data_IF_896858906047
#
_entry.id   IF_896858906047
#
_cell.length_a   1.000
_cell.length_b   1.000
_cell.length_c   1.000
_cell.angle_alpha   90.00
_cell.angle_beta   90.00
_cell.angle_gamma   90.00
#
_symmetry.space_group_name_H-M   'P 1'
#
loop_
_entity.id
_entity.type
_entity.pdbx_description
1 polymer ?
#
# COMPACT_ATOMS: atom_id res chain seq x y z
N UNK A 1 4.37 14.22 14.75
CA UNK A 1 2.77 14.41 15.40
C UNK A 1 1.64 14.06 14.57
N UNK A 2 1.06 12.67 15.07
CA UNK A 2 -0.45 12.43 14.73
C UNK A 2 -0.95 11.18 15.35
N UNK A 3 -0.97 11.71 16.86
CA UNK A 3 -1.95 10.88 17.49
C UNK A 3 -3.08 11.14 17.34
N UNK A 4 -3.66 9.96 16.89
CA UNK A 4 -5.49 9.86 17.05
C UNK A 4 -5.95 8.76 17.90
N UNK A 5 -6.17 8.60 19.17
CA UNK A 5 -7.09 9.28 19.30
C UNK A 5 -8.34 8.77 19.59
N UNK A 6 -8.38 7.17 19.70
CA UNK A 6 -9.62 7.15 19.84
C UNK A 6 -10.63 6.95 20.75
N UNK A 7 -11.90 7.87 20.78
CA UNK A 7 -12.76 7.63 22.08
C UNK A 7 -13.75 8.84 21.92
N UNK A 8 -14.92 8.29 21.22
CA UNK A 8 -16.44 9.70 21.86
C UNK A 8 -17.08 8.16 21.84
N UNK A 9 -17.92 8.96 22.83
CA UNK A 9 -18.79 8.02 23.61
C UNK A 9 -20.24 7.90 23.29
N UNK A 10 -20.81 7.10 23.50
CA UNK A 10 -22.37 6.30 22.56
C UNK A 10 -23.56 7.71 23.00
N UNK A 11 -24.15 7.98 21.96
CA UNK A 11 -25.85 7.31 21.75
C UNK A 11 -26.65 8.59 20.59
N UNK A 12 -27.44 7.35 20.47
CA UNK A 12 -28.49 7.71 19.34
C UNK A 12 -28.00 6.90 17.78
N UNK A 13 -28.40 6.13 17.32
CA UNK A 13 -28.83 5.59 16.29
C UNK A 13 -29.47 6.46 15.05
N UNK A 14 -28.34 6.52 13.98
CA UNK A 14 -28.73 6.90 12.80
C UNK A 14 -27.56 6.29 12.55
N UNK A 15 -27.51 4.93 11.86
CA UNK A 15 -26.92 4.15 10.94
C UNK A 15 -27.12 4.61 9.09
N UNK A 16 -25.75 5.81 9.09
CA UNK A 16 -24.91 6.10 7.83
C UNK A 16 -23.99 5.42 7.52
N UNK A 17 -24.04 4.36 6.69
CA UNK A 17 -22.95 3.76 6.14
C UNK A 17 -22.12 4.62 5.38
N UNK A 18 -20.98 5.51 6.20
CA UNK A 18 -20.06 6.36 5.87
C UNK A 18 -18.62 5.27 5.20
N UNK A 19 -19.31 4.49 4.00
CA UNK A 19 -18.11 3.85 3.71
C UNK A 19 -17.20 4.33 3.29
N UNK A 20 -16.25 4.07 3.88
CA UNK A 20 -14.22 4.33 4.21
C UNK A 20 -13.90 3.70 2.55
N UNK A 21 -14.07 4.97 1.73
CA UNK A 21 -12.93 5.50 1.04
C UNK A 21 -11.51 4.76 1.50
N UNK A 22 -11.09 3.97 1.55
CA UNK A 22 -10.47 3.31 0.93
C UNK A 22 -9.59 4.56 -0.41
N UNK A 23 -9.26 5.44 0.10
CA UNK A 23 -8.73 6.21 -0.57
C UNK A 23 -7.49 4.90 -1.79
N UNK A 24 -7.79 4.48 -2.72
CA UNK A 24 -7.45 3.82 -3.60
C UNK A 24 -6.39 5.22 -4.51
N UNK A 25 -4.85 5.78 -3.82
CA UNK A 25 -4.55 6.39 -4.72
C UNK A 25 -3.83 5.23 -5.82
N UNK A 26 -4.90 4.80 -6.82
CA UNK A 26 -4.43 4.75 -8.60
C UNK A 26 -3.13 6.18 -8.43
N UNK A 27 -2.07 5.68 -7.96
CA UNK A 27 -0.82 6.85 -8.60
C UNK A 27 -0.31 6.39 -9.66
N UNK A 28 -1.47 6.35 -10.80
CA UNK A 28 -0.82 5.58 -11.93
C UNK A 28 -0.69 6.46 -13.09
N UNK A 29 0.06 7.65 -12.25
CA UNK A 29 0.14 8.88 -13.35
C UNK A 29 1.89 9.12 -13.06
N UNK A 30 2.63 9.23 -14.00
CA UNK A 30 4.25 9.89 -13.86
C UNK A 30 5.02 9.35 -13.25
N UNK A 31 6.05 8.81 -13.96
CA UNK A 31 7.20 8.51 -14.12
C UNK A 31 7.80 8.32 -12.31
N UNK A 32 7.52 7.10 -12.20
CA UNK A 32 8.10 6.62 -10.55
C UNK A 32 9.77 6.44 -10.75
N UNK A 33 10.31 7.19 -10.85
CA UNK A 33 11.65 7.23 -10.48
C UNK A 33 12.29 6.34 -9.17
N UNK A 34 11.50 6.28 -8.16
CA UNK A 34 11.31 4.96 -6.85
C UNK A 34 10.42 5.44 -5.72
N UNK A 35 10.19 4.61 -5.04
CA UNK A 35 8.91 4.90 -4.21
C UNK A 35 9.97 5.66 -3.16
N UNK A 36 8.71 6.71 -2.66
CA UNK A 36 8.96 7.64 -1.27
C UNK A 36 7.68 7.33 -0.12
N UNK A 37 6.55 6.83 -0.50
CA UNK A 37 6.44 5.78 0.80
C UNK A 37 5.71 4.41 0.23
N UNK A 38 5.29 3.80 1.50
CA UNK A 38 5.07 2.23 0.96
C UNK A 38 3.33 2.02 1.99
N UNK A 39 3.22 0.88 1.19
CA UNK A 39 2.12 0.67 1.70
C UNK A 39 2.22 -0.92 2.36
N UNK A 40 1.36 -1.09 3.53
CA UNK A 40 1.09 -2.53 4.32
C UNK A 40 0.11 -3.55 3.92
N UNK A 41 -0.81 -2.95 3.06
CA UNK A 41 -2.14 -3.45 2.31
C UNK A 41 -1.52 -4.39 1.29
N UNK A 42 -2.14 -5.78 1.66
CA UNK A 42 -1.55 -6.66 0.60
C UNK A 42 -2.28 -6.29 -0.72
N UNK A 43 -1.61 -6.99 -1.51
CA UNK A 43 -2.21 -6.48 -2.81
C UNK A 43 -3.10 -7.73 -3.48
N UNK A 44 -4.37 -7.77 -3.82
CA UNK A 44 -5.16 -8.87 -3.94
C UNK A 44 -4.99 -8.67 -5.42
N UNK A 45 -4.62 -7.90 -6.31
CA UNK A 45 -4.44 -7.60 -7.73
C UNK A 45 -3.60 -8.73 -8.37
N UNK A 46 -4.10 -9.50 -9.61
CA UNK A 46 -2.97 -9.85 -10.40
C UNK A 46 -1.70 -9.34 -10.28
N UNK A 47 -0.16 -10.16 -9.98
CA UNK A 47 1.09 -9.50 -10.06
C UNK A 47 1.50 -9.86 -11.33
N UNK A 48 2.37 -9.00 -12.16
CA UNK A 48 2.78 -9.76 -13.14
C UNK A 48 4.53 -9.82 -12.72
N UNK A 49 4.82 -9.30 -12.39
CA UNK A 49 6.25 -8.84 -11.91
C UNK A 49 6.58 -7.98 -10.62
N UNK A 50 7.53 -8.10 -10.28
CA UNK A 50 8.03 -7.46 -8.86
C UNK A 50 9.72 -6.76 -9.29
N UNK A 51 10.11 -6.15 -8.73
CA UNK A 51 10.85 -5.60 -8.33
C UNK A 51 11.62 -5.00 -6.91
N UNK A 52 12.75 -5.37 -6.51
CA UNK A 52 13.30 -4.75 -5.40
C UNK A 52 14.29 -3.42 -5.47
N UNK A 53 13.59 -2.35 -4.30
CA UNK A 53 14.36 -1.10 -3.92
C UNK A 53 14.38 -0.81 -2.74
N UNK A 54 16.06 -0.40 -2.91
CA UNK A 54 17.13 -0.09 -1.79
C UNK A 54 16.68 1.07 -1.29
N UNK A 55 16.72 1.52 -0.09
CA UNK A 55 16.77 2.66 0.66
C UNK A 55 18.07 3.37 0.24
N UNK A 56 17.39 4.99 -0.71
CA UNK A 56 18.68 5.75 -1.00
C UNK A 56 17.53 6.84 -1.42
N UNK A 57 17.73 8.27 -0.44
CA UNK A 57 16.67 9.38 -0.07
C UNK A 57 16.78 10.22 -1.43
N UNK A 58 15.70 10.47 -1.72
CA UNK A 58 14.21 10.63 -1.24
C UNK A 58 13.18 9.04 -1.12
N UNK A 59 13.81 8.28 -1.81
CA UNK A 59 13.76 6.72 -2.17
C UNK A 59 13.54 5.83 -0.56
N UNK A 60 12.57 5.20 -0.56
CA UNK A 60 12.25 4.32 0.87
C UNK A 60 12.61 3.03 0.14
N UNK A 61 13.14 1.79 0.94
CA UNK A 61 13.50 0.88 0.78
C UNK A 61 12.01 -0.11 0.32
N UNK A 62 11.58 -0.64 -0.58
CA UNK A 62 10.35 -0.93 -0.80
C UNK A 62 10.58 -2.24 -1.90
N UNK A 63 9.08 -3.14 -1.64
CA UNK A 63 9.05 -4.26 -2.94
C UNK A 63 8.32 -3.63 -3.91
N UNK A 64 8.36 -3.47 -4.95
CA UNK A 64 7.06 -2.84 -6.11
C UNK A 64 6.51 -3.61 -6.86
N UNK A 65 5.33 -4.17 -6.80
CA UNK A 65 4.66 -5.30 -7.88
C UNK A 65 4.07 -4.40 -9.11
N UNK A 66 4.21 -5.16 -10.17
CA UNK A 66 3.54 -4.73 -11.45
C UNK A 66 2.61 -5.40 -11.59
N UNK A 67 1.34 -4.15 -11.31
CA UNK A 67 -0.01 -5.29 -11.50
C UNK A 67 -0.53 -4.45 -12.86
N UNK A 68 -1.27 -4.91 -13.28
CA UNK A 68 -2.49 -4.57 -14.74
C UNK A 68 -3.11 -3.12 -14.25
N UNK A 69 -2.60 -3.13 -13.23
CA UNK A 69 -3.15 -1.37 -12.87
C UNK A 69 -1.89 -0.68 -12.46
N UNK A 70 -0.91 -1.11 -13.05
CA UNK A 70 0.43 -0.22 -12.22
C UNK A 70 1.32 -0.66 -11.23
N UNK A 71 2.28 0.31 -10.73
CA UNK A 71 3.21 0.00 -9.88
C UNK A 71 2.59 0.15 -8.56
N UNK A 72 2.76 -0.73 -7.55
CA UNK A 72 2.51 -0.82 -5.73
C UNK A 72 4.11 -0.86 -5.00
N UNK A 73 3.79 0.42 -5.08
CA UNK A 73 5.09 0.10 -3.61
C UNK A 73 4.52 -0.59 -2.36
N UNK A 74 5.11 -1.65 -1.59
CA UNK A 74 4.91 -2.61 -1.01
C UNK A 74 5.95 -2.91 -0.25
N UNK A 75 5.85 -2.36 1.86
CA UNK A 75 6.59 -2.51 2.30
C UNK A 75 6.97 -4.00 2.95
N UNK A 76 8.58 -3.87 2.53
CA UNK A 76 9.29 -5.44 1.67
C UNK A 76 8.97 -6.30 3.57
N UNK A 77 9.39 -5.90 4.57
CA UNK A 77 9.06 -6.64 5.54
C UNK A 77 7.84 -7.31 6.34
N UNK A 78 6.39 -6.98 4.98
CA UNK A 78 5.14 -7.45 5.60
C UNK A 78 5.16 -9.26 4.90
N UNK A 79 4.69 -9.82 5.86
CA UNK A 79 4.81 -11.36 5.99
C UNK A 79 4.02 -11.37 4.47
N UNK A 80 2.96 -11.20 3.45
CA UNK A 80 2.37 -11.13 2.48
C UNK A 80 3.54 -10.73 1.38
N UNK A 81 4.21 -10.18 1.28
CA UNK A 81 5.16 -9.95 0.13
C UNK A 81 5.57 -11.19 0.01
N UNK A 82 6.66 -11.52 1.17
CA UNK A 82 7.78 -12.92 1.00
C UNK A 82 6.75 -13.51 0.16
N UNK A 83 5.74 -14.35 0.36
CA UNK A 83 4.40 -15.77 0.29
C UNK A 83 4.20 -14.69 -1.67
N UNK A 84 4.29 -13.41 -1.77
CA UNK A 84 4.11 -13.00 -3.16
C UNK A 84 5.53 -13.65 -4.58
N UNK A 85 6.66 -12.77 -3.35
CA UNK A 85 7.78 -12.77 -4.22
C UNK A 85 8.27 -14.37 -4.54
N UNK A 86 7.77 -15.30 -3.40
CA UNK A 86 8.01 -16.60 -3.74
C UNK A 86 7.56 -17.02 -4.85
N UNK A 87 6.02 -16.76 -5.53
CA UNK A 87 5.66 -17.57 -6.41
C UNK A 87 6.12 -17.05 -8.02
N UNK A 88 7.13 -15.88 -7.97
CA UNK A 88 8.01 -15.83 -9.19
C UNK A 88 9.82 -15.80 -8.97
N UNK A 89 10.13 -16.78 -7.92
CA UNK A 89 11.28 -17.82 -7.69
C UNK A 89 11.06 -18.71 -7.87
#
# INVERSE_FOLDING_TARGET
>A
MVTCGTLVKIWRAAVVIAALSCSGTVDGEKMVSCCKTVSKKEVTDPITGYWTQDNNAPCVRAVIFETGKGLFCSYHREPWVRRKIQQFE
#
